data_IF_677498191501
#
_entry.id   IF_677498191501
#
_cell.length_a   1.000
_cell.length_b   1.000
_cell.length_c   1.000
_cell.angle_alpha   90.00
_cell.angle_beta   90.00
_cell.angle_gamma   90.00
#
_symmetry.space_group_name_H-M   'P 1'
#
loop_
_entity.id
_entity.type
_entity.pdbx_description
1 polymer ?
#
# COMPACT_ATOMS: atom_id res chain seq x y z
N UNK A 1 -2.36 0.45 -4.10
CA UNK A 1 -2.64 -0.56 -5.49
C UNK A 1 -2.03 -2.27 -4.37
N UNK A 2 -0.59 -2.23 -4.02
CA UNK A 2 -0.31 -3.37 -3.74
C UNK A 2 0.56 -2.96 -2.57
N UNK A 3 0.18 -4.39 -1.61
CA UNK A 3 1.12 -4.42 -0.57
C UNK A 3 2.66 -4.96 -0.65
N UNK A 4 3.23 -4.63 0.16
CA UNK A 4 4.50 -5.33 -0.10
C UNK A 4 5.44 -5.85 1.15
N UNK A 5 6.14 -6.85 0.92
CA UNK A 5 6.48 -7.60 2.39
C UNK A 5 7.83 -7.99 1.85
N UNK A 6 9.02 -7.20 2.42
CA UNK A 6 10.68 -7.84 2.41
C UNK A 6 10.75 -8.64 3.28
N UNK A 7 11.54 -9.97 3.15
CA UNK A 7 12.23 -10.58 4.33
C UNK A 7 13.42 -10.42 4.27
N UNK A 8 14.30 -9.54 4.76
CA UNK A 8 15.85 -9.93 5.16
C UNK A 8 16.24 -11.12 5.22
N UNK A 9 15.67 -12.26 5.31
CA UNK A 9 16.69 -13.63 5.98
C UNK A 9 16.78 -13.77 4.69
N UNK A 10 14.78 -14.31 3.95
CA UNK A 10 15.40 -14.83 2.51
C UNK A 10 15.49 -14.50 1.41
N UNK A 11 15.75 -12.78 1.45
CA UNK A 11 16.18 -11.87 0.31
C UNK A 11 14.94 -11.91 -0.51
N UNK A 12 13.70 -12.34 -0.15
CA UNK A 12 12.24 -12.08 -1.19
C UNK A 12 11.34 -11.26 -0.47
N UNK A 13 10.34 -10.68 -1.26
CA UNK A 13 9.68 -9.61 -1.85
C UNK A 13 8.03 -10.53 -2.25
N UNK A 14 6.87 -10.06 -1.09
CA UNK A 14 5.95 -10.91 -1.69
C UNK A 14 5.36 -9.59 -1.74
N UNK A 15 3.99 -9.68 -3.09
CA UNK A 15 3.15 -8.70 -3.50
C UNK A 15 1.87 -9.18 -2.89
N UNK A 16 0.82 -8.17 -2.73
CA UNK A 16 -0.38 -8.81 -2.75
C UNK A 16 -1.06 -7.48 -2.88
N UNK A 17 -2.32 -7.69 -4.18
CA UNK A 17 -3.51 -6.67 -4.35
C UNK A 17 -4.01 -6.09 -3.20
N UNK A 18 -4.26 -5.03 -2.77
CA UNK A 18 -5.07 -4.45 -1.63
C UNK A 18 -6.09 -4.50 -1.71
N UNK A 19 -7.22 -5.40 -2.14
CA UNK A 19 -8.13 -6.01 -2.10
C UNK A 19 -9.01 -6.54 -1.63
N UNK A 20 -10.32 -7.08 -1.20
CA UNK A 20 -10.79 -7.91 -0.56
C UNK A 20 -12.47 -7.91 -1.37
N UNK A 21 -12.89 -9.26 -1.66
CA UNK A 21 -14.36 -9.66 -1.96
C UNK A 21 -15.18 -9.81 -1.08
N UNK A 22 -16.31 -9.27 -0.42
CA UNK A 22 -16.74 -9.55 0.71
C UNK A 22 -18.23 -9.98 0.21
N UNK A 23 -19.13 -11.01 0.46
CA UNK A 23 -20.14 -11.26 0.38
C UNK A 23 -21.18 -10.14 1.16
N UNK A 24 -23.00 -10.59 0.85
CA UNK A 24 -23.70 -9.06 1.40
C UNK A 24 -23.20 -9.67 3.13
N UNK A 25 -22.95 -11.00 3.59
CA UNK A 25 -23.26 -11.49 5.50
C UNK A 25 -22.05 -11.33 5.64
N UNK A 26 -21.07 -10.57 5.14
CA UNK A 26 -19.68 -9.99 5.29
C UNK A 26 -18.47 -11.14 5.37
N UNK A 27 -19.10 -12.42 5.05
CA UNK A 27 -18.13 -13.63 5.02
C UNK A 27 -16.85 -12.83 3.62
N UNK A 28 -16.04 -12.99 3.94
CA UNK A 28 -14.91 -12.91 3.22
C UNK A 28 -14.85 -14.10 1.95
N UNK A 29 -14.94 -13.48 0.92
CA UNK A 29 -15.00 -14.16 -0.40
C UNK A 29 -13.44 -14.70 -0.74
N UNK A 30 -12.96 -14.03 -1.34
CA UNK A 30 -11.86 -13.64 -1.61
C UNK A 30 -10.29 -12.73 -1.25
N UNK A 31 -9.44 -12.71 -1.29
CA UNK A 31 -8.31 -11.49 -1.10
C UNK A 31 -7.44 -10.96 -2.46
N UNK A 32 -6.73 -9.92 -2.45
CA UNK A 32 -5.42 -9.97 -3.44
C UNK A 32 -5.78 -10.53 -4.43
N UNK A 33 -4.81 -10.93 -5.27
CA UNK A 33 -4.91 -10.99 -7.00
C UNK A 33 -6.62 -11.69 -7.43
N UNK A 34 -6.84 -12.86 -6.63
CA UNK A 34 -7.91 -13.21 -6.36
C UNK A 34 -9.44 -12.06 -6.52
N UNK A 35 -9.30 -11.59 -5.59
CA UNK A 35 -10.37 -10.51 -5.47
C UNK A 35 -10.49 -9.52 -6.36
N UNK A 36 -9.14 -9.07 -7.18
CA UNK A 36 -8.80 -8.22 -8.09
C UNK A 36 -9.73 -8.58 -9.14
N UNK A 37 -8.76 -9.76 -9.58
CA UNK A 37 -9.81 -10.40 -11.10
C UNK A 37 -10.99 -10.43 -11.11
N UNK A 38 -11.80 -10.64 -9.67
CA UNK A 38 -13.64 -10.32 -9.91
C UNK A 38 -13.55 -9.01 -9.59
N UNK A 39 -13.16 -7.45 -9.68
CA UNK A 39 -13.00 -6.54 -9.71
C UNK A 39 -13.86 -5.93 -10.63
N UNK A 40 -15.04 -5.42 -10.93
CA UNK A 40 -15.77 -5.19 -12.19
C UNK A 40 -16.65 -5.98 -12.84
N UNK A 41 -16.30 -7.36 -12.93
CA UNK A 41 -17.23 -8.42 -12.80
C UNK A 41 -17.79 -9.39 -12.21
N UNK A 42 -18.32 -9.00 -10.49
CA UNK A 42 -19.03 -9.39 -9.46
C UNK A 42 -20.15 -9.59 -9.63
N UNK A 43 -21.04 -10.93 -9.41
CA UNK A 43 -22.40 -10.37 -9.17
C UNK A 43 -23.07 -9.59 -8.05
N UNK A 44 -23.85 -9.23 -7.99
CA UNK A 44 -24.45 -8.18 -6.95
C UNK A 44 -23.88 -8.44 -5.41
N UNK A 45 -24.44 -9.37 -5.41
CA UNK A 45 -24.60 -10.42 -3.96
C UNK A 45 -22.54 -10.26 -3.01
N UNK A 46 -21.73 -9.47 -4.12
CA UNK A 46 -20.25 -9.95 -4.06
C UNK A 46 -19.81 -8.37 -4.46
N UNK A 47 -19.55 -7.86 -3.02
CA UNK A 47 -18.98 -6.58 -3.24
C UNK A 47 -17.12 -6.41 -3.34
N UNK A 48 -16.57 -5.70 -3.96
CA UNK A 48 -14.62 -5.46 -3.99
C UNK A 48 -14.96 -4.25 -3.52
N UNK A 49 -14.28 -4.37 -2.56
CA UNK A 49 -14.04 -3.50 -1.60
C UNK A 49 -11.91 -3.28 -1.01
N UNK A 50 -11.62 -1.98 -1.22
CA UNK A 50 -10.22 -1.37 -1.33
C UNK A 50 -9.89 -1.14 0.44
N UNK A 51 -9.43 -1.98 1.21
CA UNK A 51 -8.91 -1.58 2.51
C UNK A 51 -7.99 -0.42 3.09
N UNK A 52 -7.17 0.01 1.92
CA UNK A 52 -6.47 1.41 1.81
C UNK A 52 -6.68 2.40 0.55
N UNK A 53 -6.96 3.52 0.78
CA UNK A 53 -7.14 4.90 0.22
C UNK A 53 -6.54 5.48 0.65
N UNK A 54 -5.71 6.30 -0.65
CA UNK A 54 -4.78 7.39 -0.70
C UNK A 54 -3.99 6.99 0.18
N UNK A 55 -3.24 6.05 0.11
CA UNK A 55 -2.65 5.97 1.21
C UNK A 55 -2.24 5.67 2.45
N UNK A 56 -3.84 5.66 3.27
CA UNK A 56 -3.79 5.23 4.47
C UNK A 56 -4.91 4.18 4.48
N UNK A 57 -4.99 3.25 5.62
CA UNK A 57 -6.01 2.37 5.95
C UNK A 57 -7.09 3.24 6.24
N UNK A 58 -8.11 2.69 5.33
CA UNK A 58 -9.84 3.43 5.96
C UNK A 58 -10.69 2.46 6.00
N UNK A 59 -9.93 1.00 6.03
CA UNK A 59 -10.76 -0.47 6.28
C UNK A 59 -9.81 -0.95 7.03
N UNK A 60 -9.76 -0.92 8.73
CA UNK A 60 -9.21 -1.50 9.70
C UNK A 60 -9.00 -2.83 9.85
N UNK A 61 -10.28 -3.57 9.77
CA UNK A 61 -10.49 -4.95 10.10
C UNK A 61 -10.30 -5.97 8.78
N UNK A 62 -10.50 -5.09 7.81
CA UNK A 62 -10.25 -5.71 6.43
C UNK A 62 -8.92 -5.87 5.70
N UNK A 63 -8.06 -4.52 6.39
CA UNK A 63 -6.71 -4.40 5.67
C UNK A 63 -5.92 -5.44 6.85
N UNK A 64 -6.11 -5.87 8.05
CA UNK A 64 -5.97 -6.59 9.25
C UNK A 64 -5.79 -8.41 8.54
N UNK A 65 -6.85 -8.30 7.74
CA UNK A 65 -7.73 -9.82 7.54
C UNK A 65 -6.84 -10.35 6.03
N UNK A 66 -5.74 -9.16 5.00
CA UNK A 66 -5.64 -8.78 4.57
C UNK A 66 -3.83 -9.14 4.80
N UNK A 67 -3.56 -8.62 5.42
CA UNK A 67 -2.20 -8.59 6.11
C UNK A 67 -1.97 -10.33 6.85
N UNK A 68 -2.88 -10.65 7.39
CA UNK A 68 -2.91 -12.21 8.01
C UNK A 68 -2.80 -13.18 7.11
N UNK A 69 -3.75 -12.82 5.41
CA UNK A 69 -3.80 -13.94 4.88
C UNK A 69 -2.49 -13.69 4.57
N UNK A 70 -1.89 -12.82 3.59
CA UNK A 70 -0.29 -12.54 3.25
C UNK A 70 0.71 -13.30 4.37
N UNK A 71 1.03 -13.06 5.62
CA UNK A 71 1.43 -13.68 6.21
C UNK A 71 1.64 -15.00 7.07
N UNK A 72 0.14 -16.02 6.47
CA UNK A 72 -0.21 -17.06 6.07
C UNK A 72 0.43 -17.88 5.43
N UNK A 73 -0.32 -17.36 3.86
CA UNK A 73 0.71 -18.06 2.52
C UNK A 73 2.27 -18.34 3.06
N UNK A 74 2.78 -17.56 3.46
CA UNK A 74 4.09 -17.44 3.97
C UNK A 74 4.92 -17.79 4.88
N UNK A 75 5.30 -19.34 4.93
CA UNK A 75 5.72 -20.03 6.23
C UNK A 75 6.79 -19.37 6.92
N UNK A 76 7.49 -18.34 6.29
CA UNK A 76 8.62 -17.86 6.32
C UNK A 76 8.55 -16.49 7.49
N UNK A 77 7.56 -15.88 7.90
CA UNK A 77 7.16 -14.54 8.35
C UNK A 77 7.65 -15.50 10.12
N UNK A 78 8.54 -15.56 10.29
CA UNK A 78 9.30 -15.71 11.51
C UNK A 78 8.41 -15.00 13.36
N UNK A 79 7.82 -15.75 13.99
CA UNK A 79 6.81 -15.25 14.49
C UNK A 79 8.57 -14.51 15.48
N UNK A 80 8.43 -13.31 16.12
CA UNK A 80 8.65 -12.17 17.16
C UNK A 80 10.02 -11.77 16.13
N UNK A 81 9.88 -11.47 15.10
CA UNK A 81 10.60 -10.67 13.49
C UNK A 81 10.58 -9.29 14.12
N UNK A 82 11.16 -8.18 14.09
CA UNK A 82 11.42 -6.97 14.11
C UNK A 82 10.28 -6.25 12.75
N UNK A 83 9.72 -5.36 12.61
CA UNK A 83 8.97 -5.24 11.44
C UNK A 83 9.57 -3.25 11.38
N UNK A 84 9.62 -2.57 9.99
CA UNK A 84 9.93 -1.45 9.81
C UNK A 84 8.51 -1.63 8.78
N UNK A 85 7.76 -0.55 9.01
CA UNK A 85 6.83 -0.35 8.19
C UNK A 85 6.75 1.20 7.41
N UNK A 86 6.85 1.13 5.97
CA UNK A 86 6.92 2.54 5.64
C UNK A 86 5.66 3.27 4.99
N UNK A 87 5.75 4.57 5.81
CA UNK A 87 3.99 4.92 6.06
C UNK A 87 4.52 6.24 5.03
N UNK A 88 3.87 7.57 4.56
CA UNK A 88 3.45 8.38 3.89
C UNK A 88 3.44 9.19 4.71
N UNK A 89 4.34 10.21 4.37
CA UNK A 89 4.86 11.16 5.44
C UNK A 89 3.96 12.21 5.95
N UNK A 90 2.79 12.43 4.83
CA UNK A 90 1.96 13.55 4.98
C UNK A 90 0.54 12.44 5.72
N UNK A 91 0.87 11.57 6.61
CA UNK A 91 -0.38 10.63 7.20
C UNK A 91 -0.21 11.35 9.25
N UNK A 92 -1.44 11.31 9.42
CA UNK A 92 -1.78 12.04 11.00
C UNK A 92 -1.02 10.66 11.84
N UNK A 93 -0.93 11.23 13.31
CA UNK A 93 -0.52 10.16 14.35
C UNK A 93 -1.72 9.56 14.79
N UNK A 94 -2.56 9.68 14.32
CA UNK A 94 -3.63 8.25 14.35
C UNK A 94 -3.47 7.30 13.64
N UNK A 95 -3.25 7.73 11.86
CA UNK A 95 -3.16 7.26 10.80
C UNK A 95 -1.70 6.18 11.04
N UNK A 96 -0.55 6.72 11.48
CA UNK A 96 0.32 6.47 11.89
C UNK A 96 0.40 4.97 12.77
N UNK A 97 -0.39 5.37 14.09
CA UNK A 97 -0.56 4.50 14.84
C UNK A 97 -1.41 3.00 14.24
N UNK A 98 -3.01 3.26 13.28
CA UNK A 98 -3.01 2.07 12.64
C UNK A 98 -2.39 1.64 11.84
N UNK A 99 -1.00 2.15 11.14
CA UNK A 99 -0.27 1.42 10.55
C UNK A 99 0.45 0.28 11.36
N UNK A 100 0.85 0.85 12.66
CA UNK A 100 1.66 0.39 13.58
C UNK A 100 0.66 -1.23 14.38
N UNK A 101 -0.42 -0.69 15.07
CA UNK A 101 -1.45 -1.55 15.20
C UNK A 101 -1.80 -2.51 14.18
N UNK A 102 -1.87 -2.14 13.32
CA UNK A 102 -2.04 -3.52 11.92
C UNK A 102 -1.04 -4.20 12.27
N UNK A 103 0.08 -4.62 12.19
CA UNK A 103 0.82 -5.67 12.58
C UNK A 103 1.13 -6.07 13.65
N UNK A 104 1.04 -5.20 14.98
CA UNK A 104 1.11 -5.45 16.39
C UNK A 104 -0.03 -6.50 16.29
N UNK A 105 -0.98 -6.38 16.61
CA UNK A 105 -2.24 -7.48 16.74
C UNK A 105 -2.38 -8.13 15.58
N UNK A 106 -1.18 -8.28 14.83
CA UNK A 106 -1.60 -9.54 13.71
C UNK A 106 -0.71 -10.74 14.23
N UNK A 107 -1.01 -12.11 13.81
CA UNK A 107 -0.71 -13.16 13.81
C UNK A 107 1.01 -13.39 13.80
N UNK A 108 1.71 -12.47 12.92
CA UNK A 108 3.02 -11.92 13.19
C UNK A 108 3.72 -11.94 14.49
N UNK A 109 3.09 -12.12 15.75
CA UNK A 109 3.61 -11.35 16.94
C UNK A 109 5.17 -10.86 17.16
N UNK A 110 5.30 -9.86 16.32
CA UNK A 110 6.23 -8.84 15.86
C UNK A 110 6.54 -8.84 17.83
N UNK A 111 8.04 -8.60 17.46
CA UNK A 111 8.84 -8.34 18.63
C UNK A 111 9.22 -6.79 18.47
N UNK A 112 9.31 -6.14 18.00
CA UNK A 112 9.64 -4.72 17.17
C UNK A 112 8.80 -4.57 15.94
N UNK A 113 8.39 -2.66 16.18
CA UNK A 113 7.50 -2.87 15.09
C UNK A 113 8.44 -0.81 15.03
N UNK A 114 8.78 -0.72 13.93
CA UNK A 114 9.13 0.35 13.65
C UNK A 114 8.53 1.05 12.41
N UNK A 115 8.33 2.72 12.43
CA UNK A 115 7.69 3.15 12.04
C UNK A 115 8.62 4.10 10.82
N UNK A 116 8.54 4.37 9.59
CA UNK A 116 9.58 5.32 8.47
C UNK A 116 8.86 5.88 7.67
N UNK A 117 9.21 7.15 7.32
CA UNK A 117 8.50 7.90 6.36
C UNK A 117 9.03 7.29 4.96
N UNK A 118 8.03 7.45 3.96
CA UNK A 118 8.37 6.60 2.95
C UNK A 118 9.26 7.24 1.81
N UNK A 119 9.72 8.98 2.27
CA UNK A 119 10.38 9.11 1.23
C UNK A 119 12.00 8.91 2.09
N UNK A 120 12.36 8.51 3.39
CA UNK A 120 13.85 8.06 3.80
C UNK A 120 13.75 7.10 3.33
N UNK A 121 12.56 6.04 3.20
CA UNK A 121 13.36 4.25 2.64
C UNK A 121 12.97 4.56 1.43
N UNK A 122 12.10 4.88 0.45
CA UNK A 122 12.74 5.55 -0.90
C UNK A 122 13.92 6.07 -1.75
N UNK A 123 14.66 6.84 -0.62
CA UNK A 123 16.21 7.07 -0.60
C UNK A 123 16.93 6.20 -0.36
N UNK A 124 17.16 5.53 1.09
CA UNK A 124 17.65 4.16 1.09
C UNK A 124 17.66 3.24 0.28
N UNK A 125 16.47 2.53 0.02
CA UNK A 125 16.26 2.14 -1.36
C UNK A 125 17.23 2.40 -2.86
N UNK A 126 17.15 3.31 -3.20
CA UNK A 126 18.17 3.85 -4.38
C UNK A 126 19.25 3.89 -3.75
N UNK A 127 19.75 4.10 -2.77
CA UNK A 127 21.24 3.85 -2.15
C UNK A 127 21.68 4.96 -2.31
N UNK A 128 20.92 5.72 -1.46
CA UNK A 128 21.24 7.32 -1.93
C UNK A 128 21.86 7.70 -0.30
N UNK A 129 22.90 8.70 0.06
CA UNK A 129 23.17 8.95 0.93
C UNK A 129 22.61 10.14 1.68
N UNK A 130 21.66 9.46 2.47
CA UNK A 130 20.16 10.22 3.34
C UNK A 130 21.13 11.19 4.78
N UNK A 131 22.58 10.77 4.95
CA UNK A 131 23.11 11.65 6.02
C UNK A 131 24.02 12.90 5.62
N UNK A 132 24.50 12.48 4.05
CA UNK A 132 25.64 13.63 4.13
C UNK A 132 25.27 14.26 2.64
N UNK A 133 23.71 14.18 2.33
CA UNK A 133 22.76 14.91 1.03
C UNK A 133 23.17 16.21 1.42
N UNK A 134 23.26 17.28 0.64
CA UNK A 134 22.97 18.46 0.71
C UNK A 134 21.50 19.03 0.04
N UNK A 135 20.85 17.92 -0.57
CA UNK A 135 19.58 17.97 -0.90
C UNK A 135 19.48 16.77 -1.84
N UNK A 136 18.35 16.05 -1.98
CA UNK A 136 17.78 14.94 -2.93
C UNK A 136 16.60 15.63 -3.26
N UNK A 137 15.67 15.32 -4.07
CA UNK A 137 14.43 15.39 -4.41
C UNK A 137 14.07 14.22 -5.15
N UNK A 138 13.12 13.57 -4.41
CA UNK A 138 12.37 12.22 -4.68
C UNK A 138 11.40 12.12 -5.21
N UNK A 139 10.66 12.10 -6.07
CA UNK A 139 9.47 11.48 -6.59
C UNK A 139 8.83 10.23 -6.51
N UNK A 140 8.08 9.76 -5.99
CA UNK A 140 7.19 8.17 -5.81
C UNK A 140 5.70 8.49 -6.37
N UNK A 141 5.94 8.38 -7.58
CA UNK A 141 4.88 7.64 -8.23
C UNK A 141 4.30 6.09 -8.37
N UNK A 142 2.88 6.34 -7.21
CA UNK A 142 2.17 4.96 -7.07
C UNK A 142 1.23 5.09 -7.76
N UNK A 143 0.18 4.32 -7.78
CA UNK A 143 -0.88 3.76 -7.97
C UNK A 143 -2.27 4.77 -7.64
N UNK A 144 -2.54 5.51 -6.52
CA UNK A 144 -3.31 6.25 -6.09
C UNK A 144 -2.78 7.97 -5.12
N UNK A 145 -1.65 7.70 -5.52
CA UNK A 145 -1.04 8.93 -4.92
C UNK A 145 0.61 8.91 -5.78
N UNK A 146 1.28 10.62 -5.53
CA UNK A 146 2.19 10.61 -5.59
C UNK A 146 2.97 11.58 -4.53
N UNK A 147 3.68 11.20 -4.35
CA UNK A 147 4.57 11.65 -3.05
C UNK A 147 5.98 12.23 -3.47
N UNK A 148 6.04 13.79 -2.86
CA UNK A 148 7.21 14.47 -3.69
C UNK A 148 8.32 14.68 -1.51
N UNK A 149 9.36 14.51 -1.89
CA UNK A 149 10.20 14.39 -0.88
C UNK A 149 11.49 15.03 -1.24
N UNK A 150 12.10 16.13 -0.43
CA UNK A 150 12.88 17.14 -0.24
C UNK A 150 13.72 16.15 1.01
N UNK A 151 15.01 15.77 1.14
CA UNK A 151 16.13 14.73 2.31
C UNK A 151 17.43 15.83 2.33
N UNK A 152 17.31 16.54 2.80
CA UNK A 152 18.68 17.28 3.69
C UNK A 152 19.13 17.03 4.97
N UNK A 153 20.85 17.00 4.64
CA UNK A 153 21.28 16.92 6.57
C UNK A 153 20.82 15.59 7.31
N UNK A 154 20.72 14.81 6.57
CA UNK A 154 19.96 13.38 7.71
C UNK A 154 18.54 13.53 7.92
N UNK A 155 17.84 14.00 6.97
CA UNK A 155 16.20 14.03 7.48
C UNK A 155 15.46 14.89 6.51
N UNK A 156 13.67 14.34 6.01
CA UNK A 156 13.28 15.18 5.81
C UNK A 156 12.94 16.28 5.79
N UNK A 157 13.36 17.46 4.69
CA UNK A 157 12.83 18.54 5.44
C UNK A 157 11.45 19.32 4.67
N UNK A 158 11.01 18.53 4.00
CA UNK A 158 9.86 18.64 2.76
C UNK A 158 9.33 17.78 2.12
N UNK A 159 8.07 17.63 2.72
CA UNK A 159 7.05 16.35 1.91
C UNK A 159 5.55 16.72 1.51
N UNK A 160 5.15 16.33 0.58
CA UNK A 160 4.02 16.42 0.27
C UNK A 160 3.72 15.67 -0.63
N UNK A 161 2.25 15.09 0.03
CA UNK A 161 1.41 13.68 -0.63
C UNK A 161 0.32 14.69 -1.58
N UNK A 162 0.24 13.91 -3.10
CA UNK A 162 -0.70 14.36 -4.07
C UNK A 162 -1.75 13.30 -4.49
N UNK A 163 -2.76 13.18 -4.37
CA UNK A 163 -3.64 12.22 -4.50
C UNK A 163 -4.24 12.24 -5.64
N UNK A 164 -3.32 11.76 -6.40
CA UNK A 164 -3.26 11.96 -8.18
C UNK A 164 -2.23 10.56 -8.31
N UNK A 165 -2.31 9.61 -8.86
CA UNK A 165 -1.49 8.37 -9.35
C UNK A 165 -1.94 7.81 -10.74
N UNK A 166 -1.39 6.62 -10.58
CA UNK A 166 -1.98 6.16 -12.04
C UNK A 166 -3.24 5.42 -12.57
N UNK A 167 -4.20 5.77 -11.21
CA UNK A 167 -5.06 5.34 -11.60
C UNK A 167 -6.06 6.35 -12.18
N UNK A 168 -5.34 7.75 -11.99
CA UNK A 168 -6.09 8.56 -12.23
C UNK A 168 -5.73 8.89 -14.09
N UNK A 169 -4.59 8.61 -14.40
CA UNK A 169 -4.22 8.23 -15.65
C UNK A 169 -4.72 7.39 -16.36
N UNK A 170 -5.22 6.00 -15.40
CA UNK A 170 -6.40 4.64 -16.61
C UNK A 170 -7.42 5.71 -16.41
N UNK A 171 -8.16 6.42 -15.74
CA UNK A 171 -9.27 6.82 -15.57
C UNK A 171 -9.70 8.00 -16.92
N UNK A 172 -8.56 8.59 -17.22
CA UNK A 172 -8.30 10.12 -17.78
C UNK A 172 -8.39 9.10 -19.16
N UNK A 173 -7.72 8.03 -19.46
CA UNK A 173 -7.67 7.16 -20.86
C UNK A 173 -8.89 6.85 -21.24
N UNK A 174 -9.50 6.23 -20.15
CA UNK A 174 -10.79 5.62 -20.36
C UNK A 174 -11.88 6.60 -20.74
N UNK A 175 -11.41 7.49 -20.06
CA UNK A 175 -13.02 8.66 -20.52
C UNK A 175 -12.74 9.51 -22.13
N UNK A 176 -11.26 10.00 -22.22
CA UNK A 176 -10.99 9.83 -23.72
C UNK A 176 -11.43 9.17 -24.79
N UNK A 177 -11.38 7.93 -24.54
CA UNK A 177 -11.89 6.64 -25.11
C UNK A 177 -13.29 6.68 -25.57
N UNK A 178 -13.91 6.78 -24.19
CA UNK A 178 -15.46 6.75 -24.33
C UNK A 178 -16.04 8.32 -25.06
N UNK A 179 -15.15 9.32 -24.71
CA UNK A 179 -15.51 10.60 -25.66
C UNK A 179 -15.38 10.28 -27.03
N UNK A 180 -14.28 9.89 -27.57
CA UNK A 180 -13.91 10.21 -28.84
C UNK A 180 -14.54 8.85 -29.77
N UNK A 181 -14.65 7.96 -29.14
CA UNK A 181 -15.42 6.68 -29.59
C UNK A 181 -16.42 5.87 -29.35
N UNK A 182 -17.36 6.41 -28.35
CA UNK A 182 -18.09 6.10 -27.76
C UNK A 182 -18.42 4.64 -27.03
N UNK A 183 -17.16 4.42 -26.86
CA UNK A 183 -16.92 2.94 -26.31
C UNK A 183 -16.19 2.82 -25.04
N UNK A 184 -17.05 2.34 -24.03
CA UNK A 184 -16.63 1.38 -22.45
C UNK A 184 -15.35 1.12 -22.72
N UNK A 185 -14.32 1.08 -21.95
CA UNK A 185 -13.67 0.21 -21.22
C UNK A 185 -13.45 -0.09 -19.52
N UNK A 186 -13.09 -0.99 -19.12
CA UNK A 186 -12.59 -1.36 -17.74
C UNK A 186 -11.49 -0.95 -17.64
N UNK A 187 -10.89 -0.74 -16.32
CA UNK A 187 -9.86 -0.59 -15.53
C UNK A 187 -8.99 -1.88 -16.28
N UNK A 188 -9.41 -3.37 -16.60
CA UNK A 188 -8.44 -4.70 -16.71
C UNK A 188 -8.21 -4.30 -18.11
#
# INVERSE_FOLDING_TARGET
YEIKVYDKKSDMIWKEKNVIAIKEDREIFAVGDQAYEMYEKTPPDIQVQFPMENGVISRFNDMQYLLQNLLKKERHFARGSAYVIAVPTDVTEVEKKAFFDLVVHSTARAREVNIVERGIADAIGLNLDVENTKGLFIVNFGGATTELSIIAGGGLVLNQLLKVGGSDLDQAVAQLVRYNHDFLIGHQ
#
